data_IF_976992045388
#
_entry.id   IF_976992045388
#
_cell.length_a   1.000
_cell.length_b   1.000
_cell.length_c   1.000
_cell.angle_alpha   90.00
_cell.angle_beta   90.00
_cell.angle_gamma   90.00
#
_symmetry.space_group_name_H-M   'P 1'
#
loop_
_entity.id
_entity.type
_entity.pdbx_description
1 polymer ?
#
# COMPACT_ATOMS: atom_id res chain seq x y z
N UNK A 1 -7.51 -47.81 -46.36
CA UNK A 1 -6.60 -49.04 -46.97
C UNK A 1 -5.55 -48.66 -45.25
N UNK A 2 -5.55 -49.83 -44.72
CA UNK A 2 -6.05 -51.29 -43.95
C UNK A 2 -5.58 -50.32 -42.46
N UNK A 3 -7.14 -50.88 -41.82
CA UNK A 3 -7.20 -52.14 -40.41
C UNK A 3 -6.23 -52.17 -39.54
N UNK A 4 -5.92 -52.17 -37.79
CA UNK A 4 -6.67 -53.04 -37.27
C UNK A 4 -6.92 -52.82 -36.12
N UNK A 5 -8.13 -53.09 -35.69
CA UNK A 5 -8.97 -53.12 -34.13
C UNK A 5 -8.28 -54.06 -32.94
N UNK A 6 -8.85 -53.48 -32.05
CA UNK A 6 -9.28 -54.53 -30.75
C UNK A 6 -8.09 -55.29 -30.09
N UNK A 7 -8.27 -55.03 -28.43
CA UNK A 7 -8.02 -55.98 -27.07
C UNK A 7 -8.58 -55.94 -26.72
N UNK A 8 -9.82 -56.21 -25.93
CA UNK A 8 -11.25 -56.39 -25.52
C UNK A 8 -10.79 -57.46 -24.19
N UNK A 9 -11.05 -56.79 -23.31
CA UNK A 9 -10.45 -57.56 -21.47
C UNK A 9 -11.94 -56.99 -20.67
N UNK A 10 -12.69 -57.81 -20.48
CA UNK A 10 -14.08 -57.58 -19.21
C UNK A 10 -13.48 -58.69 -18.06
N UNK A 11 -14.71 -57.89 -17.16
CA UNK A 11 -15.44 -58.65 -15.97
C UNK A 11 -14.78 -58.90 -14.38
N UNK A 12 -15.40 -58.37 -13.77
CA UNK A 12 -16.21 -59.55 -12.58
C UNK A 12 -15.85 -59.18 -10.86
N UNK A 13 -16.71 -58.82 -10.39
CA UNK A 13 -17.49 -58.93 -9.45
C UNK A 13 -16.91 -59.10 -7.79
N UNK A 14 -17.84 -58.45 -6.83
CA UNK A 14 -18.14 -58.50 -5.79
C UNK A 14 -18.11 -56.92 -4.55
N UNK A 15 -19.43 -56.70 -4.32
CA UNK A 15 -20.17 -57.58 -3.74
C UNK A 15 -20.77 -57.12 -1.93
N UNK A 16 -21.47 -56.34 -1.84
CA UNK A 16 -22.02 -55.33 -0.75
C UNK A 16 -22.77 -56.25 0.23
N UNK A 17 -22.27 -55.95 1.58
CA UNK A 17 -23.76 -55.22 2.20
C UNK A 17 -23.06 -54.74 3.54
N UNK A 18 -24.24 -53.47 3.77
CA UNK A 18 -23.90 -52.36 5.22
C UNK A 18 -23.70 -53.56 6.49
N UNK A 19 -23.47 -52.32 7.25
CA UNK A 19 -24.09 -52.44 8.72
C UNK A 19 -24.01 -50.92 9.87
N UNK A 20 -25.56 -50.75 9.96
CA UNK A 20 -25.94 -49.93 11.39
C UNK A 20 -25.62 -49.88 12.40
N UNK A 21 -25.24 -49.17 13.37
CA UNK A 21 -25.23 -48.96 14.59
C UNK A 21 -25.84 -49.63 15.83
N UNK A 22 -25.99 -49.34 17.19
CA UNK A 22 -26.00 -48.24 17.73
C UNK A 22 -24.67 -47.94 19.50
N UNK A 23 -24.80 -47.05 20.14
CA UNK A 23 -24.86 -46.81 21.51
C UNK A 23 -24.39 -45.72 21.84
N UNK A 24 -25.08 -44.82 22.12
CA UNK A 24 -25.48 -44.27 23.42
C UNK A 24 -24.47 -44.35 24.54
N UNK A 25 -24.13 -42.82 25.00
CA UNK A 25 -25.05 -42.25 26.32
C UNK A 25 -23.53 -42.03 27.33
N UNK A 26 -23.38 -41.11 27.52
CA UNK A 26 -24.00 -40.60 29.20
C UNK A 26 -23.62 -38.92 29.72
N UNK A 27 -24.44 -38.13 30.38
CA UNK A 27 -24.87 -37.39 30.80
C UNK A 27 -23.98 -37.53 32.60
N UNK A 28 -23.19 -36.34 32.84
CA UNK A 28 -23.35 -36.18 34.19
C UNK A 28 -22.34 -34.62 34.46
N UNK A 29 -23.02 -33.25 34.11
CA UNK A 29 -23.55 -32.93 34.93
C UNK A 29 -22.75 -32.56 36.55
N UNK A 30 -22.40 -31.17 37.14
CA UNK A 30 -22.24 -30.46 38.11
C UNK A 30 -20.59 -30.45 39.08
N UNK A 31 -20.03 -30.01 39.22
CA UNK A 31 -19.90 -29.17 40.68
C UNK A 31 -18.80 -27.57 39.96
N UNK A 32 -19.27 -26.73 40.65
CA UNK A 32 -19.60 -25.83 41.78
C UNK A 32 -18.63 -25.75 42.68
N UNK A 33 -17.76 -24.40 42.09
CA UNK A 33 -16.77 -23.98 43.59
C UNK A 33 -16.39 -22.76 43.75
N UNK A 34 -16.93 -22.15 44.78
CA UNK A 34 -16.92 -20.58 44.20
C UNK A 34 -15.76 -20.54 45.75
N UNK A 35 -14.48 -19.61 45.79
CA UNK A 35 -13.75 -18.93 46.68
C UNK A 35 -13.25 -17.36 46.25
N UNK A 36 -14.22 -16.79 46.68
CA UNK A 36 -13.54 -15.42 46.88
C UNK A 36 -12.21 -15.42 47.88
N UNK A 37 -11.40 -14.48 47.91
CA UNK A 37 -10.82 -13.68 49.02
C UNK A 37 -9.84 -12.46 48.20
N UNK A 38 -10.32 -11.37 48.87
CA UNK A 38 -10.03 -10.06 48.45
C UNK A 38 -8.64 -9.41 49.56
N UNK A 39 -7.56 -9.10 49.80
CA UNK A 39 -6.89 -8.52 50.61
C UNK A 39 -6.78 -7.58 50.02
N UNK A 40 -7.01 -6.27 50.56
CA UNK A 40 -6.70 -4.64 50.58
C UNK A 40 -6.08 -4.63 51.82
N UNK A 41 -4.97 -3.81 51.28
CA UNK A 41 -4.32 -2.70 52.59
C UNK A 41 -4.27 -1.60 52.10
N UNK A 42 -4.39 -0.17 52.70
CA UNK A 42 -4.06 1.15 52.81
C UNK A 42 -2.24 1.49 52.64
N UNK A 43 -2.28 2.37 51.95
CA UNK A 43 -1.86 4.09 52.42
C UNK A 43 -0.10 4.47 53.19
N UNK A 44 0.15 5.12 52.39
CA UNK A 44 0.70 6.51 52.45
C UNK A 44 0.82 7.38 51.74
N UNK A 45 0.05 9.01 52.08
CA UNK A 45 -0.02 10.26 51.23
C UNK A 45 1.21 10.78 51.34
N UNK A 46 1.71 11.54 50.58
CA UNK A 46 2.26 12.96 50.70
C UNK A 46 2.08 14.29 49.37
N UNK A 47 1.89 15.55 49.68
CA UNK A 47 1.01 15.93 49.23
C UNK A 47 2.76 16.85 48.84
N UNK A 48 2.60 17.52 47.69
CA UNK A 48 3.07 19.05 47.62
C UNK A 48 2.21 19.84 46.52
N UNK A 49 1.64 21.03 46.73
CA UNK A 49 1.00 21.67 46.26
C UNK A 49 1.91 22.69 45.64
N UNK A 50 1.95 23.15 44.06
CA UNK A 50 2.54 24.23 43.39
C UNK A 50 1.72 24.35 42.61
N UNK A 51 0.75 25.81 42.85
CA UNK A 51 0.22 26.44 42.14
C UNK A 51 0.63 27.71 41.57
N UNK A 52 1.13 27.76 40.19
CA UNK A 52 1.17 28.85 39.45
C UNK A 52 0.61 29.38 38.42
N UNK A 53 -0.69 30.42 38.60
CA UNK A 53 -1.71 30.76 37.59
C UNK A 53 -1.36 31.77 36.72
N UNK A 54 -1.45 31.18 35.25
CA UNK A 54 -1.21 31.94 34.16
C UNK A 54 -2.51 32.75 33.78
N UNK A 55 -2.31 33.86 33.69
CA UNK A 55 -3.92 34.50 33.07
C UNK A 55 -4.28 34.18 32.24
N UNK A 56 -5.45 34.87 31.50
CA UNK A 56 -6.21 34.62 30.33
C UNK A 56 -5.84 35.67 29.55
N UNK A 57 -5.52 35.92 28.28
CA UNK A 57 -6.33 36.32 27.00
C UNK A 57 -7.16 35.63 26.25
N UNK A 58 -8.64 35.94 26.02
CA UNK A 58 -9.42 35.76 24.96
C UNK A 58 -9.16 36.71 24.11
N UNK A 59 -9.74 36.47 22.61
CA UNK A 59 -9.28 36.46 20.66
C UNK A 59 -10.18 37.72 20.49
N UNK A 60 -9.53 37.88 19.16
CA UNK A 60 -9.68 39.02 18.30
C UNK A 60 -8.44 39.43 17.73
N UNK A 61 -7.61 39.60 16.21
CA UNK A 61 -8.53 40.02 15.41
C UNK A 61 -8.13 40.35 13.38
N UNK A 62 -8.90 40.54 12.92
CA UNK A 62 -8.85 40.53 11.37
C UNK A 62 -7.29 40.90 10.72
N UNK A 63 -6.99 40.33 9.61
CA UNK A 63 -6.23 40.77 8.67
C UNK A 63 -5.81 41.81 8.38
N UNK A 64 -4.14 41.52 7.91
CA UNK A 64 -3.88 42.12 7.15
C UNK A 64 -3.00 41.99 6.07
N UNK A 65 -3.93 42.73 5.19
CA UNK A 65 -3.34 42.68 3.49
C UNK A 65 -2.24 43.86 2.75
N UNK A 66 -1.39 43.35 2.15
CA UNK A 66 -0.55 43.23 1.67
C UNK A 66 1.22 44.15 2.15
N UNK A 67 1.92 42.99 1.75
CA UNK A 67 2.95 43.55 1.33
C UNK A 67 4.16 42.44 0.23
N UNK A 68 4.18 43.21 -0.76
CA UNK A 68 4.73 42.59 -1.76
C UNK A 68 6.07 42.20 -1.69
N UNK A 69 6.74 41.37 -1.08
CA UNK A 69 7.97 40.41 -0.60
C UNK A 69 8.35 40.60 -2.32
N UNK A 70 9.50 40.92 -2.82
CA UNK A 70 10.33 40.45 -3.71
C UNK A 70 10.66 38.49 -3.85
N UNK A 71 10.13 37.92 -4.48
CA UNK A 71 10.27 36.99 -4.87
C UNK A 71 11.91 36.23 -4.60
N UNK A 72 11.87 35.55 -3.49
CA UNK A 72 13.19 35.25 -3.06
C UNK A 72 13.60 34.15 -4.06
N UNK A 73 14.16 34.28 -4.79
CA UNK A 73 14.46 32.98 -5.79
C UNK A 73 15.32 31.93 -4.78
N UNK A 74 14.85 31.64 -3.29
CA UNK A 74 15.20 30.59 -2.89
C UNK A 74 14.50 29.28 -3.59
N UNK A 75 15.21 28.41 -3.99
CA UNK A 75 14.86 26.92 -4.41
C UNK A 75 14.22 26.33 -3.20
N UNK A 76 12.86 26.21 -3.28
CA UNK A 76 12.70 24.94 -2.33
C UNK A 76 13.09 24.07 -2.30
N UNK A 77 13.40 23.55 -0.67
CA UNK A 77 14.34 21.96 -1.05
C UNK A 77 12.99 20.87 -1.48
N UNK A 78 13.63 20.13 -2.57
CA UNK A 78 12.86 19.18 -2.75
C UNK A 78 12.26 18.51 -2.06
N UNK A 79 11.00 18.11 -2.04
CA UNK A 79 9.95 17.37 -1.46
C UNK A 79 10.52 15.84 -1.60
N UNK A 80 10.84 15.00 -0.23
CA UNK A 80 11.19 13.59 -0.22
C UNK A 80 10.10 12.60 0.13
N UNK A 81 10.14 11.71 -0.83
CA UNK A 81 9.46 10.67 -0.99
C UNK A 81 9.72 9.44 -0.93
N UNK A 82 9.93 8.90 0.37
CA UNK A 82 10.58 7.28 0.89
C UNK A 82 9.86 6.26 -0.16
N UNK A 83 9.97 5.20 0.37
CA UNK A 83 9.21 3.89 -0.26
C UNK A 83 7.87 3.94 0.66
N UNK A 84 7.16 3.81 -0.22
CA UNK A 84 5.30 3.65 0.60
C UNK A 84 4.97 4.64 0.65
N UNK A 85 5.32 6.27 0.42
CA UNK A 85 4.85 7.56 0.66
C UNK A 85 4.58 7.80 -0.80
N UNK A 86 3.34 8.88 -0.77
CA UNK A 86 3.03 9.86 -1.70
C UNK A 86 2.66 11.51 -0.77
N UNK A 87 3.39 12.32 -1.67
CA UNK A 87 3.46 13.53 -1.53
C UNK A 87 3.29 14.80 -2.85
N UNK A 88 3.44 15.98 -2.42
CA UNK A 88 3.35 16.58 -3.18
C UNK A 88 4.07 17.96 -3.30
N UNK A 89 4.86 18.22 -4.74
CA UNK A 89 5.73 19.34 -5.00
C UNK A 89 4.62 20.34 -5.41
N UNK A 90 4.59 21.73 -4.51
CA UNK A 90 4.09 23.00 -5.42
C UNK A 90 4.87 23.42 -7.23
N UNK A 91 3.85 23.85 -7.90
CA UNK A 91 4.61 24.31 -8.99
C UNK A 91 5.45 24.84 -8.94
N UNK A 92 6.90 24.45 -9.68
CA UNK A 92 8.14 24.98 -9.66
C UNK A 92 8.77 24.03 -8.86
N UNK A 93 8.27 23.26 -8.19
CA UNK A 93 9.16 22.59 -6.78
C UNK A 93 9.68 21.29 -7.41
N UNK A 94 10.43 20.35 -6.54
CA UNK A 94 11.31 19.28 -6.87
C UNK A 94 10.96 17.88 -5.93
N UNK A 95 10.92 16.86 -6.71
CA UNK A 95 10.38 16.01 -5.96
C UNK A 95 11.98 14.56 -5.84
N UNK A 96 12.62 14.24 -4.54
CA UNK A 96 13.67 13.75 -4.27
C UNK A 96 13.30 12.06 -4.13
N UNK A 97 13.19 11.14 -4.79
CA UNK A 97 13.09 9.80 -4.28
C UNK A 97 14.41 9.43 -4.04
N UNK A 98 14.64 8.70 -3.03
CA UNK A 98 15.77 8.57 -2.56
C UNK A 98 16.04 6.75 -2.82
N UNK A 99 17.00 6.01 -2.99
CA UNK A 99 17.45 4.97 -3.40
C UNK A 99 16.37 4.00 -4.35
N UNK A 100 16.32 4.35 -5.42
CA UNK A 100 14.91 3.18 -6.14
C UNK A 100 15.73 1.69 -6.93
N UNK A 101 15.99 0.83 -6.12
CA UNK A 101 17.08 -0.60 -6.78
C UNK A 101 16.00 -1.14 -6.48
N UNK A 102 14.32 -1.86 -6.32
CA UNK A 102 13.89 -2.32 -6.57
C UNK A 102 12.69 -2.13 -6.63
N UNK A 103 12.29 -0.56 -6.44
CA UNK A 103 11.33 0.05 -6.65
C UNK A 103 10.71 0.82 -7.81
N UNK A 104 9.66 1.42 -7.80
CA UNK A 104 9.33 2.07 -8.48
C UNK A 104 8.43 3.51 -8.54
N UNK A 105 9.14 4.10 -9.04
CA UNK A 105 8.70 6.07 -8.45
C UNK A 105 7.43 5.99 -10.15
N UNK A 106 6.43 6.61 -9.07
CA UNK A 106 5.01 7.64 -10.23
C UNK A 106 5.44 8.96 -9.97
N UNK A 107 5.46 9.72 -10.59
CA UNK A 107 5.43 11.02 -10.82
C UNK A 107 3.98 11.36 -12.16
N UNK A 108 3.29 12.12 -11.12
CA UNK A 108 1.92 12.69 -12.48
C UNK A 108 2.86 14.56 -12.13
N UNK A 109 2.78 14.61 -13.50
CA UNK A 109 2.68 16.02 -13.90
C UNK A 109 1.50 17.15 -14.12
N UNK A 110 1.18 17.40 -13.24
CA UNK A 110 0.21 18.33 -13.70
C UNK A 110 0.32 19.77 -14.11
N UNK A 111 -1.14 20.00 -15.12
CA UNK A 111 -0.69 21.30 -16.02
C UNK A 111 -0.64 22.20 -15.75
N UNK A 112 -1.00 23.09 -14.20
CA UNK A 112 -0.32 24.03 -13.55
C UNK A 112 0.95 23.92 -13.34
N UNK A 113 2.20 22.88 -13.11
CA UNK A 113 3.17 22.77 -13.13
C UNK A 113 4.07 22.39 -11.88
N UNK A 114 2.49 21.96 -11.15
CA UNK A 114 2.88 20.71 -9.54
C UNK A 114 3.05 19.74 -10.10
N UNK A 115 3.88 18.74 -9.02
CA UNK A 115 4.11 17.14 -9.33
C UNK A 115 3.43 16.50 -7.97
N UNK A 116 3.06 15.82 -8.26
CA UNK A 116 2.11 14.80 -7.35
C UNK A 116 2.90 13.31 -7.14
N UNK A 117 3.75 13.09 -6.58
CA UNK A 117 4.45 12.06 -6.55
C UNK A 117 4.74 10.87 -5.53
N UNK A 118 4.78 9.19 -5.78
CA UNK A 118 4.70 7.77 -5.19
C UNK A 118 5.77 7.33 -5.17
N UNK A 119 6.08 6.67 -4.50
CA UNK A 119 7.28 5.90 -4.36
C UNK A 119 6.62 4.35 -4.18
N UNK A 120 6.65 3.52 -4.82
CA UNK A 120 5.99 2.16 -4.78
C UNK A 120 7.02 1.19 -4.34
N UNK A 121 6.86 0.49 -3.49
CA UNK A 121 8.10 -0.49 -2.99
C UNK A 121 7.45 -2.13 -3.18
N UNK A 122 8.00 -3.03 -3.92
CA UNK A 122 7.55 -4.03 -3.95
C UNK A 122 7.62 -5.11 -2.95
N UNK A 123 7.96 -4.71 -1.80
CA UNK A 123 7.59 -5.24 0.10
C UNK A 123 6.92 -3.98 0.90
N UNK A 124 6.12 -4.32 1.29
CA UNK A 124 5.83 -3.46 2.68
C UNK A 124 6.89 -2.74 3.49
N UNK A 125 7.28 -1.54 3.21
CA UNK A 125 7.53 -0.44 4.77
C UNK A 125 6.44 -0.60 5.71
N UNK A 126 6.98 -0.93 7.07
CA UNK A 126 5.97 -0.64 8.68
C UNK A 126 5.41 0.70 8.50
N UNK A 127 4.04 0.63 8.53
CA UNK A 127 3.44 2.09 8.22
C UNK A 127 3.08 2.81 7.50
N UNK A 128 3.50 2.46 6.12
CA UNK A 128 3.78 2.76 5.03
C UNK A 128 2.86 2.17 3.34
N UNK A 129 2.80 2.79 2.75
CA UNK A 129 1.00 2.13 1.51
C UNK A 129 2.17 1.08 0.81
N UNK A 130 1.25 0.40 0.83
CA UNK A 130 1.21 -1.07 -0.16
C UNK A 130 1.86 -0.49 -1.58
N UNK A 131 2.40 -1.42 -1.95
CA UNK A 131 2.47 -1.61 -3.88
C UNK A 131 0.49 -1.27 -4.31
N UNK A 132 -0.21 -2.59 -3.71
CA UNK A 132 -1.61 -2.44 -4.51
C UNK A 132 -2.21 -1.05 -3.40
N UNK A 133 -1.92 -0.61 -2.75
CA UNK A 133 -2.80 0.89 -2.75
C UNK A 133 -2.25 2.12 -3.10
N UNK A 134 -0.70 2.30 -2.87
CA UNK A 134 0.26 3.55 -3.20
C UNK A 134 -0.71 4.32 -4.72
N UNK A 135 -1.83 3.60 -5.82
CA UNK A 135 -1.65 4.26 -6.97
C UNK A 135 -3.23 4.79 -6.44
N UNK A 136 -3.92 4.57 -5.80
CA UNK A 136 -5.05 5.40 -4.75
C UNK A 136 -5.06 6.17 -4.11
N UNK A 137 -3.69 5.78 -3.48
CA UNK A 137 -3.37 7.15 -2.69
C UNK A 137 -3.23 8.04 -3.85
N UNK A 138 -2.11 8.10 -4.97
CA UNK A 138 -1.94 8.63 -5.21
C UNK A 138 -2.44 9.80 -5.95
N UNK A 139 -3.56 8.79 -6.66
CA UNK A 139 -4.77 9.90 -7.29
C UNK A 139 -5.95 10.05 -6.54
N UNK A 140 -5.95 9.99 -5.47
CA UNK A 140 -6.26 10.87 -4.11
C UNK A 140 -6.27 11.90 -4.32
N UNK A 141 -4.32 12.36 -3.92
CA UNK A 141 -3.75 13.15 -3.61
C UNK A 141 -3.87 13.91 -5.46
N UNK A 142 -3.91 13.37 -6.46
CA UNK A 142 -4.25 14.33 -7.72
C UNK A 142 -5.52 14.77 -7.36
N UNK A 143 -6.48 14.70 -6.84
CA UNK A 143 -7.38 14.81 -6.39
C UNK A 143 -8.39 15.57 -7.40
N UNK A 144 -8.42 14.85 -8.78
CA UNK A 144 -9.22 15.56 -9.87
C UNK A 144 -8.33 16.84 -10.58
N UNK A 145 -7.19 17.29 -10.53
CA UNK A 145 -6.25 18.45 -11.56
C UNK A 145 -6.00 17.87 -12.46
N UNK A 146 -6.16 18.72 -13.64
CA UNK A 146 -5.80 18.01 -15.23
C UNK A 146 -4.26 17.77 -15.20
N UNK A 147 -4.17 16.49 -15.31
CA UNK A 147 -2.84 15.84 -15.92
C UNK A 147 -2.36 16.04 -16.82
N UNK A 148 -0.87 16.60 -17.25
CA UNK A 148 0.19 16.36 -18.47
C UNK A 148 0.44 15.44 -18.50
N UNK A 149 0.93 15.11 -17.61
CA UNK A 149 1.90 13.42 -18.34
C UNK A 149 2.15 12.81 -16.70
N UNK A 150 2.53 11.40 -17.10
CA UNK A 150 2.51 10.56 -15.71
C UNK A 150 3.91 10.22 -16.57
N UNK A 151 5.21 9.91 -15.21
CA UNK A 151 6.38 8.89 -15.41
C UNK A 151 6.49 8.39 -14.33
N UNK A 152 6.83 7.11 -14.55
CA UNK A 152 7.38 5.57 -14.13
C UNK A 152 8.49 5.68 -14.42
N UNK A 153 9.18 5.33 -13.30
CA UNK A 153 10.81 4.90 -13.08
C UNK A 153 11.43 4.32 -12.39
N UNK A 154 12.13 3.15 -12.67
CA UNK A 154 12.78 2.14 -11.14
C UNK A 154 13.17 1.37 -12.11
N UNK A 155 13.29 0.00 -11.19
CA UNK A 155 13.29 -1.67 -11.69
C UNK A 155 12.60 -2.07 -12.39
N UNK A 156 11.93 -1.76 -13.35
CA UNK A 156 10.77 -2.37 -14.39
C UNK A 156 10.68 -3.85 -14.45
N UNK A 157 12.46 -4.48 -14.54
CA UNK A 157 12.21 -5.60 -14.88
C UNK A 157 11.85 -6.73 -13.40
N UNK A 158 11.55 -5.92 -12.24
CA UNK A 158 11.27 -6.35 -10.73
C UNK A 158 9.91 -6.46 -10.60
N UNK A 159 9.12 -6.31 -11.83
CA UNK A 159 7.67 -6.05 -10.99
C UNK A 159 6.75 -6.54 -12.30
N UNK A 160 5.96 -6.94 -11.34
CA UNK A 160 4.66 -7.44 -12.33
C UNK A 160 3.83 -6.68 -12.34
N UNK A 161 3.05 -6.23 -13.67
CA UNK A 161 1.95 -5.28 -13.29
C UNK A 161 0.99 -5.56 -12.44
N UNK A 162 0.63 -6.62 -11.84
CA UNK A 162 -0.18 -7.10 -10.85
C UNK A 162 -0.02 -6.98 -9.59
N UNK A 163 1.03 -6.44 -9.45
CA UNK A 163 1.17 -6.35 -7.59
C UNK A 163 0.60 -4.88 -7.70
N UNK A 164 0.31 -3.73 -8.57
CA UNK A 164 -0.53 -2.38 -8.21
C UNK A 164 -1.91 -3.17 -8.07
N UNK A 165 -2.61 -4.38 -8.04
CA UNK A 165 -3.67 -4.55 -7.95
C UNK A 165 -3.93 -5.24 -6.49
N UNK A 166 -2.70 -6.62 -6.43
CA UNK A 166 -2.73 -7.48 -5.19
C UNK A 166 -1.00 -7.52 -5.06
N UNK A 167 -0.80 -6.96 -3.83
CA UNK A 167 1.02 -6.83 -3.10
C UNK A 167 0.94 -8.75 -2.94
N UNK A 168 2.62 -8.80 -2.93
CA UNK A 168 3.41 -10.09 -2.89
C UNK A 168 2.43 -10.69 -1.50
N UNK A 169 2.57 -9.32 -0.44
CA UNK A 169 2.12 -10.28 0.97
C UNK A 169 0.79 -10.61 1.12
N UNK A 170 0.03 -10.46 0.08
CA UNK A 170 -1.08 -10.69 -0.08
C UNK A 170 -1.65 -11.65 -0.33
N UNK A 171 -0.48 -12.63 -1.34
CA UNK A 171 -1.06 -13.68 -1.78
C UNK A 171 -1.16 -14.44 -0.62
N UNK A 172 -2.18 -15.72 -0.93
CA UNK A 172 -2.20 -17.02 0.45
C UNK A 172 -1.33 -17.68 0.66
N UNK A 173 -1.81 -19.08 1.93
CA UNK A 173 -0.68 -19.70 1.48
C UNK A 173 -1.12 -20.55 0.28
N UNK A 174 -0.21 -21.33 -0.14
CA UNK A 174 -0.71 -22.49 -1.52
C UNK A 174 -0.99 -21.81 -2.94
N UNK A 175 -1.13 -20.28 -2.79
CA UNK A 175 -0.97 -19.52 -3.92
C UNK A 175 0.08 -18.96 -4.72
N UNK A 176 0.51 -19.04 -6.05
CA UNK A 176 1.86 -18.80 -7.08
C UNK A 176 1.67 -17.42 -6.76
N UNK A 177 2.71 -16.35 -5.96
CA UNK A 177 2.87 -14.92 -6.11
C UNK A 177 3.16 -15.27 -7.96
N UNK A 178 2.98 -14.36 -8.34
CA UNK A 178 3.51 -14.04 -10.17
C UNK A 178 5.09 -13.62 -10.20
N UNK A 179 6.16 -14.21 -11.20
CA UNK A 179 7.16 -13.74 -11.17
C UNK A 179 7.27 -13.37 -12.59
N UNK A 180 8.04 -11.94 -12.54
CA UNK A 180 8.19 -11.40 -13.44
C UNK A 180 9.04 -12.14 -14.68
N UNK A 181 8.88 -12.55 -15.37
CA UNK A 181 9.89 -13.78 -16.54
C UNK A 181 10.74 -12.31 -17.10
N UNK A 182 10.17 -11.44 -17.65
CA UNK A 182 10.85 -10.63 -18.44
C UNK A 182 10.27 -8.76 -18.31
N UNK A 183 10.91 -7.43 -18.55
CA UNK A 183 10.02 -6.84 -18.33
C UNK A 183 9.32 -6.35 -18.85
N UNK A 184 8.21 -5.53 -18.02
CA UNK A 184 6.82 -5.21 -18.91
C UNK A 184 6.87 -3.69 -18.81
N UNK A 185 7.28 -2.93 -19.32
CA UNK A 185 6.56 -1.55 -19.53
C UNK A 185 5.54 -1.35 -20.33
N UNK A 186 5.32 -2.05 -20.79
CA UNK A 186 3.45 -2.48 -21.58
C UNK A 186 2.53 -2.16 -20.30
N UNK A 187 2.42 -3.55 -19.66
CA UNK A 187 1.78 -3.22 -18.59
C UNK A 187 1.49 -2.80 -17.50
N UNK A 188 2.82 -2.32 -17.31
CA UNK A 188 3.10 -1.70 -15.87
C UNK A 188 2.40 -0.14 -16.33
N UNK A 189 2.60 0.42 -17.32
CA UNK A 189 1.71 1.86 -17.93
C UNK A 189 0.58 1.77 -17.55
N UNK A 190 -0.11 0.19 -18.41
CA UNK A 190 -1.74 -0.28 -18.10
C UNK A 190 -2.27 -0.28 -16.57
N UNK A 191 -1.71 -0.53 -15.83
CA UNK A 191 -1.92 -0.83 -14.10
C UNK A 191 -1.36 0.85 -13.85
N UNK A 192 -0.48 1.18 -14.13
CA UNK A 192 -1.03 2.67 -13.61
C UNK A 192 -1.55 3.61 -14.08
N UNK A 193 -1.91 3.71 -15.42
CA UNK A 193 -2.92 4.93 -16.07
C UNK A 193 -4.43 4.07 -15.58
N UNK A 194 -4.90 2.88 -15.48
CA UNK A 194 -5.75 2.02 -14.88
C UNK A 194 -5.90 2.69 -13.78
N UNK A 195 -4.98 2.87 -12.68
CA UNK A 195 -5.14 2.86 -11.29
C UNK A 195 -4.96 4.83 -11.20
N UNK A 196 -4.95 5.30 -11.59
CA UNK A 196 -4.72 6.86 -11.97
C UNK A 196 -6.46 7.04 -12.10
N UNK A 197 -6.79 6.54 -13.18
CA UNK A 197 -7.64 7.04 -14.07
C UNK A 197 -7.74 7.92 -14.81
N UNK A 198 -5.75 7.83 -15.82
CA UNK A 198 -5.41 8.28 -16.87
C UNK A 198 -5.58 7.57 -17.71
N UNK A 199 -5.58 8.31 -19.51
CA UNK A 199 -5.49 6.76 -20.65
C UNK A 199 -3.82 6.98 -20.36
N UNK A 200 -3.36 5.58 -21.01
CA UNK A 200 -1.88 4.79 -20.95
C UNK A 200 -1.38 5.87 -22.17
N UNK A 201 -1.76 6.96 -22.70
CA UNK A 201 -0.86 7.06 -23.64
C UNK A 201 -0.73 8.55 -23.04
N UNK A 202 -0.58 8.66 -21.52
CA UNK A 202 0.03 9.70 -20.70
C UNK A 202 1.44 9.15 -20.07
N UNK A 203 1.34 7.64 -20.05
CA UNK A 203 2.19 6.92 -18.90
C UNK A 203 3.26 6.84 -19.83
N UNK A 204 4.59 6.90 -18.98
CA UNK A 204 5.84 7.03 -19.68
C UNK A 204 6.11 5.63 -18.78
N UNK A 205 6.81 5.05 -19.21
CA UNK A 205 7.97 3.80 -17.94
C UNK A 205 9.21 3.41 -18.47
N UNK A 206 9.73 4.18 -17.41
CA UNK A 206 11.83 4.00 -17.79
C UNK A 206 11.94 3.12 -16.90
N UNK A 207 13.28 1.89 -17.22
CA UNK A 207 13.89 1.51 -16.43
C UNK A 207 15.04 2.32 -16.16
N UNK A 208 15.50 2.48 -14.80
CA UNK A 208 16.94 3.21 -14.59
C UNK A 208 17.60 2.88 -13.61
N UNK A 209 18.89 3.05 -13.72
CA UNK A 209 20.37 2.30 -12.43
C UNK A 209 19.73 2.77 -10.86
N UNK A 210 19.93 1.79 -10.05
CA UNK A 210 19.61 1.95 -8.76
C UNK A 210 20.31 3.32 -8.43
N UNK A 211 19.50 4.26 -7.89
CA UNK A 211 20.46 5.27 -6.93
C UNK A 211 18.80 6.55 -6.48
N UNK A 212 19.50 7.94 -5.98
CA UNK A 212 18.61 8.87 -5.95
C UNK A 212 17.93 9.02 -7.65
N UNK A 213 16.48 9.60 -7.23
CA UNK A 213 16.00 10.33 -8.58
C UNK A 213 15.30 11.30 -8.34
N UNK A 214 15.84 12.49 -9.24
CA UNK A 214 15.09 13.59 -8.86
C UNK A 214 14.48 14.04 -9.55
N UNK A 215 12.58 14.66 -9.56
CA UNK A 215 12.42 14.93 -10.88
C UNK A 215 11.50 16.38 -10.86
N UNK A 216 11.86 17.37 -11.43
CA UNK A 216 11.62 18.59 -11.64
C UNK A 216 10.71 19.22 -12.49
#
# INVERSE_FOLDING_TARGET
MNETNEITGDSTTGGVPATRTPATGVKARRAAGRTAAAVAVLVAAQMAAGTVAEAAAAPASAQAVAAAGKASTGATAPVRITEGQVAEAAPGGAILYPSVTSCLTVTVRLRDGGLVGAHASLFQVPGEYRSDRILSELKRAVGGRPVRAVEVRGAVGAWDPGYFVKAIESYGDGEAVPFPESPDPGGIAEAVGKGLGQPRALVTVEDVPDGDQTVR
#
